data_IF_205528296902
#
_entry.id   IF_205528296902
#
_cell.length_a   1.000
_cell.length_b   1.000
_cell.length_c   1.000
_cell.angle_alpha   90.00
_cell.angle_beta   90.00
_cell.angle_gamma   90.00
#
_symmetry.space_group_name_H-M   'P 1'
#
loop_
_entity.id
_entity.type
_entity.pdbx_description
1 polymer ?
#
# COMPACT_ATOMS: atom_id res chain seq x y z
N UNK A 1 16.07 9.57 3.84
CA UNK A 1 17.18 9.88 3.16
C UNK A 1 17.37 8.58 2.24
N UNK A 2 16.25 7.88 2.23
CA UNK A 2 16.92 6.58 1.81
C UNK A 2 16.73 6.70 0.61
N UNK A 3 15.85 7.11 -0.45
CA UNK A 3 15.46 6.90 -1.78
C UNK A 3 16.76 7.25 -3.07
N UNK A 4 17.44 7.79 -2.25
CA UNK A 4 19.23 8.16 -3.28
C UNK A 4 19.29 7.03 -2.95
N UNK A 5 19.89 6.07 -1.96
CA UNK A 5 20.85 4.89 -2.09
C UNK A 5 19.89 3.57 -2.28
N UNK A 6 18.70 3.77 -2.59
CA UNK A 6 18.15 2.90 -3.32
C UNK A 6 18.03 2.83 -5.00
N UNK A 7 18.16 4.15 -5.49
CA UNK A 7 18.42 4.86 -6.89
C UNK A 7 20.10 4.15 -7.21
N UNK A 8 20.69 4.34 -6.12
CA UNK A 8 22.13 4.20 -6.44
C UNK A 8 22.22 3.09 -6.76
N UNK A 9 22.02 1.72 -5.74
CA UNK A 9 22.19 0.53 -5.30
C UNK A 9 21.15 -0.28 -7.22
N UNK A 10 20.20 0.22 -7.16
CA UNK A 10 19.41 0.35 -8.53
C UNK A 10 20.68 0.27 -10.18
N UNK A 11 20.75 1.60 -10.30
CA UNK A 11 22.14 1.38 -11.08
C UNK A 11 23.42 0.95 -11.38
N UNK A 12 23.54 0.63 -9.91
CA UNK A 12 24.90 -0.24 -9.69
C UNK A 12 24.43 -1.67 -10.09
N UNK A 13 23.79 -2.21 -9.90
CA UNK A 13 22.94 -3.54 -10.63
C UNK A 13 22.76 -3.33 -11.60
N UNK A 14 22.39 -2.30 -12.37
CA UNK A 14 22.03 -2.23 -13.94
C UNK A 14 23.42 -2.43 -14.45
N UNK A 15 24.54 -1.57 -13.76
CA UNK A 15 25.53 -1.22 -14.69
C UNK A 15 26.59 -2.84 -14.26
N UNK A 16 26.64 -3.40 -13.85
CA UNK A 16 26.82 -4.34 -13.51
C UNK A 16 26.42 -6.05 -14.07
N UNK A 17 25.20 -5.77 -13.94
CA UNK A 17 24.18 -6.99 -15.18
C UNK A 17 24.79 -6.57 -16.40
N UNK A 18 24.51 -5.47 -17.08
CA UNK A 18 25.33 -5.11 -18.37
C UNK A 18 26.36 -5.66 -18.53
N UNK A 19 27.42 -5.42 -17.39
CA UNK A 19 28.50 -5.96 -17.72
C UNK A 19 29.07 -7.06 -18.38
N UNK A 20 28.26 -7.57 -16.71
CA UNK A 20 28.25 -9.47 -17.25
C UNK A 20 27.46 -9.89 -18.57
N UNK A 21 26.43 -9.47 -18.92
CA UNK A 21 26.40 -9.75 -20.28
C UNK A 21 27.21 -9.70 -21.41
N UNK A 22 27.20 -8.65 -21.31
CA UNK A 22 28.50 -8.25 -22.41
C UNK A 22 29.52 -8.76 -22.33
N UNK A 23 30.37 -9.35 -21.06
CA UNK A 23 31.56 -9.85 -20.61
C UNK A 23 31.67 -11.63 -21.19
N UNK A 24 30.30 -12.45 -20.71
CA UNK A 24 29.76 -13.79 -21.24
C UNK A 24 30.03 -14.04 -22.78
N UNK A 25 28.76 -12.65 -23.47
CA UNK A 25 28.52 -12.98 -24.43
C UNK A 25 29.92 -13.13 -25.50
N UNK A 26 31.25 -12.12 -25.20
CA UNK A 26 32.68 -12.01 -25.45
C UNK A 26 33.50 -13.44 -25.36
N UNK A 27 32.96 -13.97 -24.38
CA UNK A 27 33.54 -15.53 -23.80
C UNK A 27 33.23 -16.49 -24.83
N UNK A 28 31.55 -16.51 -25.05
CA UNK A 28 30.69 -17.39 -25.44
C UNK A 28 31.07 -17.21 -27.35
N UNK A 29 31.57 -16.40 -27.59
CA UNK A 29 32.18 -15.17 -29.01
C UNK A 29 33.55 -16.19 -28.61
N UNK A 30 34.51 -15.93 -28.04
CA UNK A 30 35.60 -16.56 -28.44
C UNK A 30 35.49 -18.19 -28.17
N UNK A 31 34.88 -18.89 -27.22
CA UNK A 31 34.64 -20.28 -26.94
C UNK A 31 33.81 -21.08 -28.70
N UNK A 32 33.34 -20.60 -29.27
CA UNK A 32 32.67 -20.86 -30.12
C UNK A 32 33.89 -20.56 -31.33
N UNK A 33 34.91 -19.59 -31.76
CA UNK A 33 35.61 -19.91 -32.99
C UNK A 33 36.61 -20.64 -32.04
N UNK A 34 37.33 -20.47 -31.06
CA UNK A 34 37.76 -22.33 -30.45
C UNK A 34 37.91 -23.06 -30.99
N UNK A 35 36.09 -23.59 -30.94
CA UNK A 35 35.27 -24.49 -31.41
C UNK A 35 36.21 -24.81 -33.16
N UNK A 36 35.62 -23.83 -33.77
CA UNK A 36 35.33 -23.77 -35.02
C UNK A 36 37.36 -24.03 -35.40
N UNK A 37 38.10 -23.26 -34.79
CA UNK A 37 39.59 -23.76 -35.32
C UNK A 37 39.75 -25.31 -34.75
N UNK A 38 38.95 -25.30 -33.84
CA UNK A 38 39.57 -27.27 -33.04
C UNK A 38 39.15 -27.95 -34.33
N UNK A 39 37.61 -28.51 -34.76
CA UNK A 39 37.24 -28.67 -35.45
C UNK A 39 38.29 -28.75 -36.88
N UNK A 40 38.69 -27.67 -37.36
CA UNK A 40 39.35 -27.43 -38.77
C UNK A 40 40.80 -28.57 -38.06
N UNK A 41 42.00 -28.08 -37.09
CA UNK A 41 42.78 -28.67 -36.76
C UNK A 41 42.77 -30.17 -35.89
N UNK A 42 41.78 -31.12 -35.85
CA UNK A 42 42.07 -32.30 -35.37
C UNK A 42 42.23 -32.27 -34.00
N UNK A 43 41.91 -30.75 -33.24
CA UNK A 43 42.14 -30.69 -32.29
C UNK A 43 41.96 -31.68 -31.05
N UNK A 44 42.65 -32.10 -29.95
CA UNK A 44 42.79 -32.91 -28.90
C UNK A 44 41.30 -32.86 -28.19
N UNK A 45 40.47 -34.73 -27.76
CA UNK A 45 38.51 -34.67 -27.72
C UNK A 45 38.33 -33.41 -26.53
N UNK A 46 39.45 -33.74 -25.76
CA UNK A 46 39.18 -33.32 -24.08
C UNK A 46 39.15 -31.90 -24.38
N UNK A 47 40.19 -31.06 -25.31
CA UNK A 47 39.98 -29.94 -25.56
C UNK A 47 38.54 -29.13 -26.18
N UNK A 48 38.02 -30.12 -27.18
CA UNK A 48 36.50 -29.99 -27.18
C UNK A 48 35.58 -30.10 -26.43
N UNK A 49 35.36 -31.32 -26.13
CA UNK A 49 34.53 -31.16 -25.28
C UNK A 49 34.68 -29.94 -23.25
N UNK A 50 35.80 -29.88 -23.21
CA UNK A 50 35.77 -29.03 -22.03
C UNK A 50 35.80 -27.49 -22.95
N UNK A 51 35.75 -27.31 -23.79
CA UNK A 51 35.35 -26.08 -24.70
C UNK A 51 34.01 -25.94 -24.93
N UNK A 52 32.78 -27.08 -25.07
CA UNK A 52 31.32 -27.19 -25.35
C UNK A 52 30.74 -26.84 -23.46
N UNK A 53 31.91 -27.99 -22.94
CA UNK A 53 31.50 -27.31 -21.55
C UNK A 53 31.10 -25.94 -20.96
N UNK A 54 32.34 -25.63 -21.12
CA UNK A 54 32.49 -24.08 -21.10
C UNK A 54 31.43 -23.20 -21.59
N UNK A 55 31.35 -23.65 -23.01
CA UNK A 55 30.47 -22.61 -23.79
C UNK A 55 28.44 -22.72 -23.25
N UNK A 56 28.21 -23.89 -22.61
CA UNK A 56 27.15 -24.16 -21.95
C UNK A 56 26.88 -23.38 -20.87
N UNK A 57 27.88 -23.55 -19.81
CA UNK A 57 27.67 -22.66 -18.41
C UNK A 57 28.23 -21.49 -18.89
N UNK A 58 28.49 -20.51 -20.02
CA UNK A 58 28.59 -19.91 -20.49
C UNK A 58 27.42 -18.83 -20.82
N UNK A 59 26.76 -19.57 -20.97
CA UNK A 59 25.26 -19.84 -22.10
C UNK A 59 24.19 -19.75 -21.25
N UNK A 60 24.23 -20.29 -20.08
CA UNK A 60 23.46 -20.48 -18.69
C UNK A 60 23.40 -19.34 -17.51
N UNK A 61 25.21 -18.60 -17.70
CA UNK A 61 25.13 -17.21 -16.99
C UNK A 61 24.53 -16.40 -18.00
N UNK A 62 24.78 -16.50 -18.79
CA UNK A 62 24.38 -15.39 -20.11
C UNK A 62 22.79 -15.28 -19.68
N UNK A 63 22.22 -16.37 -20.26
CA UNK A 63 20.68 -16.31 -19.72
C UNK A 63 20.16 -15.78 -18.34
N UNK A 64 20.69 -16.37 -17.49
CA UNK A 64 20.42 -15.88 -15.48
C UNK A 64 20.79 -14.37 -15.65
N UNK A 65 21.97 -13.72 -16.16
CA UNK A 65 22.07 -12.15 -16.22
C UNK A 65 20.97 -11.62 -16.68
N UNK A 66 20.40 -12.17 -17.81
CA UNK A 66 19.47 -11.67 -18.78
C UNK A 66 18.05 -11.67 -17.76
N UNK A 67 17.85 -12.75 -17.12
CA UNK A 67 16.51 -12.77 -16.41
C UNK A 67 16.34 -11.65 -14.95
N UNK A 68 17.74 -11.40 -14.88
CA UNK A 68 17.85 -10.73 -13.76
C UNK A 68 17.65 -9.15 -14.05
N UNK A 69 18.31 -9.04 -15.12
CA UNK A 69 17.73 -7.86 -15.82
C UNK A 69 16.41 -7.78 -16.21
N UNK A 70 16.02 -8.43 -16.73
CA UNK A 70 13.96 -8.32 -16.70
C UNK A 70 13.66 -8.03 -15.35
N UNK A 71 13.91 -9.00 -14.22
CA UNK A 71 13.80 -8.97 -12.68
C UNK A 71 13.88 -7.32 -12.42
N UNK A 72 14.71 -6.73 -12.69
CA UNK A 72 15.34 -5.61 -12.53
C UNK A 72 13.84 -4.24 -13.24
N UNK A 73 14.32 -4.62 -13.94
CA UNK A 73 12.98 -3.97 -14.91
C UNK A 73 11.45 -4.00 -14.07
N UNK A 74 10.93 -5.06 -13.77
CA UNK A 74 10.25 -5.44 -13.34
C UNK A 74 9.64 -4.37 -11.89
N UNK A 75 11.07 -4.62 -10.94
CA UNK A 75 11.24 -3.85 -9.80
C UNK A 75 11.03 -2.42 -10.34
N UNK A 76 11.81 -1.80 -11.17
CA UNK A 76 11.78 -0.21 -11.73
C UNK A 76 10.21 -0.02 -11.43
N UNK A 77 9.26 -0.55 -12.76
CA UNK A 77 8.42 -0.34 -12.89
C UNK A 77 7.29 -0.69 -11.80
N UNK A 78 7.71 -1.36 -10.65
CA UNK A 78 6.65 -1.67 -9.63
C UNK A 78 6.87 -0.55 -8.88
N UNK A 79 8.65 0.09 -8.64
CA UNK A 79 8.53 1.51 -8.11
C UNK A 79 8.26 2.56 -8.78
N UNK A 80 7.76 2.42 -9.91
CA UNK A 80 6.62 3.47 -10.83
C UNK A 80 5.18 3.41 -10.89
N UNK A 81 4.40 2.59 -10.79
CA UNK A 81 3.41 2.28 -10.67
C UNK A 81 2.97 2.16 -9.05
N UNK A 82 3.97 1.69 -8.10
CA UNK A 82 3.97 2.01 -6.64
C UNK A 82 4.27 3.40 -5.97
N UNK A 83 5.11 4.11 -7.10
CA UNK A 83 5.42 5.41 -6.83
C UNK A 83 5.04 5.87 -5.50
N UNK A 84 6.01 6.17 -4.61
CA UNK A 84 6.01 6.50 -3.18
C UNK A 84 4.40 6.44 -2.72
N UNK A 85 4.23 5.12 -2.82
CA UNK A 85 3.16 4.46 -1.92
C UNK A 85 3.19 5.48 -0.60
N UNK A 86 2.06 6.37 -0.30
CA UNK A 86 1.77 7.02 1.02
C UNK A 86 1.87 8.75 0.65
N UNK A 87 2.52 8.97 0.12
CA UNK A 87 2.71 10.79 0.13
C UNK A 87 1.50 11.25 -0.05
N UNK A 88 0.64 10.79 -1.61
CA UNK A 88 -0.22 11.60 -1.56
C UNK A 88 -1.61 11.02 -0.95
N UNK A 89 -1.50 9.46 -0.78
CA UNK A 89 -2.96 9.00 -0.37
C UNK A 89 -2.78 9.34 1.60
N UNK A 90 -1.88 9.88 2.24
CA UNK A 90 -1.94 10.71 3.28
C UNK A 90 -1.97 11.79 3.23
N UNK A 91 -1.18 12.56 2.80
CA UNK A 91 -2.16 14.28 2.31
C UNK A 91 -3.01 14.73 1.80
N UNK A 92 -4.07 13.32 1.14
CA UNK A 92 -4.87 13.57 0.49
C UNK A 92 -6.25 13.27 1.43
N UNK A 93 -5.83 12.35 2.42
CA UNK A 93 -6.49 12.35 3.27
C UNK A 93 -6.85 13.13 4.77
N UNK A 94 -5.45 14.01 4.93
CA UNK A 94 -5.37 14.94 6.06
C UNK A 94 -6.11 16.09 5.06
N UNK A 95 -6.12 16.50 3.75
CA UNK A 95 -6.65 17.37 2.96
C UNK A 95 -8.63 17.22 3.08
N UNK A 96 -8.69 16.10 2.86
CA UNK A 96 -10.58 15.20 2.77
C UNK A 96 -11.12 15.51 4.17
N UNK A 97 -10.09 15.56 5.71
CA UNK A 97 -10.52 15.21 6.48
C UNK A 97 -10.42 16.84 7.32
N UNK A 98 -9.06 18.05 6.53
CA UNK A 98 -9.71 19.56 6.46
C UNK A 98 -10.43 20.04 5.90
N UNK A 99 -10.95 19.77 5.22
CA UNK A 99 -11.73 19.94 3.79
C UNK A 99 -13.51 20.12 4.64
N UNK A 100 -13.36 18.55 5.24
CA UNK A 100 -14.69 18.30 5.94
C UNK A 100 -14.78 19.22 7.23
N UNK A 101 -13.76 19.61 8.25
CA UNK A 101 -13.77 20.15 9.23
C UNK A 101 -14.28 21.89 8.80
N UNK A 102 -13.59 22.37 7.58
CA UNK A 102 -13.89 23.77 7.05
C UNK A 102 -15.40 23.60 6.65
N UNK A 103 -15.66 22.48 5.78
CA UNK A 103 -17.58 22.56 5.51
C UNK A 103 -18.09 22.84 6.63
N UNK A 104 -18.18 21.63 7.78
CA UNK A 104 -18.84 21.65 8.78
C UNK A 104 -18.68 23.27 9.45
N UNK A 105 -17.74 23.93 9.77
CA UNK A 105 -17.74 24.99 10.47
C UNK A 105 -18.39 26.01 9.47
N UNK A 106 -17.94 26.03 7.75
CA UNK A 106 -18.60 27.15 7.00
C UNK A 106 -20.61 27.05 7.39
N UNK A 107 -20.63 25.67 7.60
CA UNK A 107 -22.32 25.30 7.64
C UNK A 107 -22.59 25.98 8.70
N UNK A 108 -22.22 25.76 10.31
CA UNK A 108 -22.24 26.51 11.06
C UNK A 108 -22.42 28.20 11.53
N UNK A 109 -21.44 28.53 11.10
CA UNK A 109 -21.36 30.04 10.78
C UNK A 109 -22.49 30.23 10.00
N UNK A 110 -22.73 30.51 8.93
CA UNK A 110 -23.90 30.63 7.56
C UNK A 110 -25.40 29.50 8.49
N UNK A 111 -25.50 28.97 9.64
CA UNK A 111 -26.70 28.86 10.43
C UNK A 111 -26.81 29.94 11.39
N UNK A 112 -25.26 30.37 11.75
CA UNK A 112 -25.45 31.19 13.02
C UNK A 112 -26.22 32.82 12.24
N UNK A 113 -25.39 32.80 11.36
CA UNK A 113 -26.22 33.96 10.73
C UNK A 113 -27.57 34.30 10.03
N UNK A 114 -27.95 32.60 9.26
CA UNK A 114 -29.25 32.61 9.15
C UNK A 114 -30.54 32.97 10.35
N UNK A 115 -30.09 32.22 11.27
CA UNK A 115 -30.37 32.55 12.63
C UNK A 115 -30.57 33.72 13.38
N UNK A 116 -29.53 34.57 13.34
CA UNK A 116 -29.67 36.16 13.64
C UNK A 116 -30.87 36.68 12.71
N UNK A 117 -30.68 36.62 11.27
CA UNK A 117 -31.20 37.57 10.64
C UNK A 117 -32.81 37.08 10.79
N UNK A 118 -33.35 35.84 10.75
CA UNK A 118 -34.82 35.46 10.75
C UNK A 118 -34.97 35.44 12.30
N UNK A 119 -34.45 35.70 13.36
CA UNK A 119 -34.75 36.15 14.90
C UNK A 119 -35.03 37.44 14.51
N UNK A 120 -34.38 38.16 14.23
CA UNK A 120 -34.58 39.47 13.93
C UNK A 120 -35.91 40.24 12.98
N UNK A 121 -35.88 39.57 11.75
CA UNK A 121 -37.29 39.81 10.93
C UNK A 121 -38.69 38.97 11.63
N UNK A 122 -38.64 37.72 12.53
CA UNK A 122 -39.63 37.43 13.57
C UNK A 122 -39.95 38.13 14.42
N UNK A 123 -38.88 38.71 15.17
CA UNK A 123 -38.71 40.39 16.01
C UNK A 123 -39.64 41.02 15.60
N UNK A 124 -39.46 41.62 14.54
CA UNK A 124 -40.36 43.02 14.25
C UNK A 124 -41.92 42.22 13.53
N UNK A 125 -42.22 41.35 13.54
CA UNK A 125 -43.24 40.91 13.08
C UNK A 125 -43.90 40.42 14.31
N UNK A 126 -43.55 40.35 15.27
CA UNK A 126 -44.13 40.49 16.53
C UNK A 126 -43.95 38.35 16.73
N UNK A 127 -43.28 38.08 16.26
CA UNK A 127 -42.99 36.37 16.05
C UNK A 127 -41.98 35.93 16.99
N UNK A 128 -41.78 34.73 17.30
CA UNK A 128 -40.26 34.07 17.86
C UNK A 128 -39.86 32.84 16.75
N UNK A 129 -38.67 33.09 16.13
CA UNK A 129 -38.21 32.64 15.21
C UNK A 129 -37.75 31.04 15.92
N UNK A 130 -37.46 30.14 15.27
CA UNK A 130 -37.14 28.82 16.22
C UNK A 130 -36.80 27.86 14.72
N UNK A 131 -35.33 27.21 14.83
CA UNK A 131 -35.33 26.53 13.45
C UNK A 131 -35.99 25.14 13.33
N UNK A 132 -36.51 24.91 12.13
CA UNK A 132 -37.15 23.60 11.84
C UNK A 132 -35.90 22.65 11.85
N UNK A 133 -35.73 21.94 13.34
CA UNK A 133 -35.27 20.48 13.19
C UNK A 133 -35.41 19.59 11.50
N UNK A 134 -34.21 19.27 11.09
CA UNK A 134 -34.09 18.28 10.06
C UNK A 134 -35.62 17.00 11.13
N UNK A 135 -37.15 16.94 10.39
CA UNK A 135 -37.67 15.65 11.46
C UNK A 135 -36.81 14.64 11.66
N UNK A 136 -36.70 13.72 12.79
CA UNK A 136 -36.40 12.73 13.17
C UNK A 136 -35.95 11.96 11.82
N UNK A 137 -35.05 10.85 11.50
CA UNK A 137 -35.07 9.76 10.85
C UNK A 137 -35.95 9.25 11.90
N UNK A 138 -37.45 8.80 10.90
CA UNK A 138 -38.57 8.22 11.59
C UNK A 138 -37.33 6.99 12.21
N UNK A 139 -38.35 6.47 13.62
CA UNK A 139 -38.57 5.64 13.92
C UNK A 139 -38.44 4.34 12.96
N UNK A 140 -38.15 3.38 12.38
CA UNK A 140 -38.31 2.51 11.77
C UNK A 140 -39.59 1.50 12.37
N UNK A 141 -40.56 1.84 12.70
CA UNK A 141 -41.56 0.79 13.22
C UNK A 141 -41.80 0.31 12.24
N UNK A 142 -41.44 -1.07 12.60
CA UNK A 142 -41.68 -2.59 11.89
C UNK A 142 -41.90 -3.17 12.80
N UNK A 143 -43.21 -3.44 13.02
CA UNK A 143 -44.25 -4.35 14.05
C UNK A 143 -43.51 -5.89 14.59
N UNK A 144 -43.06 -6.02 15.29
CA UNK A 144 -43.07 -7.13 15.82
C UNK A 144 -43.42 -7.30 17.25
N UNK A 145 -44.46 -7.77 17.01
CA UNK A 145 -45.84 -8.31 17.77
C UNK A 145 -45.03 -9.22 18.83
N UNK A 146 -44.72 -8.62 20.70
CA UNK A 146 -45.14 -9.87 21.60
C UNK A 146 -44.35 -11.11 21.63
N UNK A 147 -43.31 -10.85 22.59
CA UNK A 147 -43.15 -12.56 23.19
C UNK A 147 -42.30 -11.95 24.69
N UNK A 148 -42.81 -12.91 26.00
CA UNK A 148 -43.55 -12.52 27.29
C UNK A 148 -41.56 -12.56 28.10
N UNK A 149 -41.65 -12.05 29.14
CA UNK A 149 -39.97 -11.89 29.62
C UNK A 149 -39.95 -12.96 30.35
N UNK A 150 -38.30 -13.11 30.36
CA UNK A 150 -37.75 -14.01 30.54
C UNK A 150 -37.12 -13.65 32.48
N UNK A 151 -37.00 -14.02 33.06
CA UNK A 151 -36.97 -13.92 34.74
C UNK A 151 -35.40 -12.97 35.03
N UNK A 152 -35.53 -12.32 35.74
CA UNK A 152 -34.29 -12.05 36.74
C UNK A 152 -33.24 -12.87 37.08
N UNK A 153 -31.85 -12.63 37.05
CA UNK A 153 -31.29 -13.67 37.54
C UNK A 153 -31.10 -12.93 39.36
N UNK A 154 -31.36 -13.15 40.44
CA UNK A 154 -30.83 -12.93 41.74
C UNK A 154 -29.11 -12.97 41.61
N UNK A 155 -29.25 -11.83 42.28
CA UNK A 155 -27.32 -12.04 42.81
C UNK A 155 -26.87 -12.32 44.15
N UNK A 156 -26.02 -13.82 44.48
CA UNK A 156 -26.09 -13.73 45.67
C UNK A 156 -25.45 -13.22 46.32
N UNK A 157 -26.35 -12.57 47.44
CA UNK A 157 -25.57 -11.77 48.43
C UNK A 157 -24.64 -12.98 49.08
N UNK A 158 -23.13 -12.82 49.86
CA UNK A 158 -22.42 -14.02 50.36
C UNK A 158 -21.40 -12.69 51.02
N UNK A 159 -22.66 -12.20 52.38
CA UNK A 159 -21.72 -11.54 53.44
C UNK A 159 -21.70 -12.39 53.95
N UNK A 160 -19.93 -12.64 53.95
CA UNK A 160 -19.16 -13.82 55.23
C UNK A 160 -18.76 -13.09 56.51
N UNK A 161 -19.06 -12.64 57.77
CA UNK A 161 -18.89 -12.50 58.84
C UNK A 161 -17.63 -12.92 59.49
N UNK A 162 -16.86 -12.63 59.30
CA UNK A 162 -15.68 -12.94 60.14
C UNK A 162 -15.13 -12.34 61.35
N UNK A 163 -15.81 -12.44 62.36
CA UNK A 163 -15.34 -12.18 63.63
C UNK A 163 -14.44 -12.99 64.40
N UNK A 164 -12.89 -12.67 64.27
CA UNK A 164 -12.30 -13.18 65.27
C UNK A 164 -11.49 -12.04 66.35
N UNK A 165 -12.21 -11.51 67.66
CA UNK A 165 -11.20 -11.38 68.70
C UNK A 165 -11.59 -11.29 69.95
N UNK A 166 -11.63 -12.42 70.93
CA UNK A 166 -11.46 -12.60 72.43
C UNK A 166 -12.42 -13.18 73.16
#
# INVERSE_FOLDING_TARGET
>A
MDTSRDSSNLLDTHNRLIADVLSRFRMLTMLATIQAEGERKNAEPQTVAVTGMSMQMEFEGLHTSIKDLLALSRRLKELWLFGKLGRGEGDARIQADKLQADVVRCAELLNTIQETRYAGLASAAGGKWAPMGRPDAAPVEGAAVAAPPPANPVAPNGSGNGTGAV
#
